data_IF_627779119578
#
_entry.id   IF_627779119578
#
_cell.length_a   1.000
_cell.length_b   1.000
_cell.length_c   1.000
_cell.angle_alpha   90.00
_cell.angle_beta   90.00
_cell.angle_gamma   90.00
#
_symmetry.space_group_name_H-M   'P 1'
#
loop_
_entity.id
_entity.type
_entity.pdbx_description
1 polymer ?
#
# COMPACT_ATOMS: atom_id res chain seq x y z
N UNK A 1 1.09 -11.11 0.31
CA UNK A 1 0.83 -10.85 -0.68
C UNK A 1 1.89 -11.74 -1.17
N UNK A 2 2.78 -11.99 -1.58
CA UNK A 2 4.64 -12.25 -2.20
C UNK A 2 4.22 -13.57 -1.91
N UNK A 3 3.73 -14.68 -1.06
CA UNK A 3 3.58 -15.83 -0.90
C UNK A 3 1.75 -16.43 -1.72
N UNK A 4 1.50 -15.40 -1.98
CA UNK A 4 0.39 -15.65 -2.69
C UNK A 4 0.35 -15.91 -3.82
N UNK A 5 1.07 -14.14 -4.76
CA UNK A 5 1.66 -14.75 -5.85
C UNK A 5 2.28 -15.64 -6.42
N UNK A 6 3.32 -16.21 -5.60
CA UNK A 6 4.60 -17.69 -5.49
C UNK A 6 3.43 -18.50 -5.43
N UNK A 7 2.34 -19.08 -4.89
CA UNK A 7 1.47 -19.53 -4.54
C UNK A 7 0.69 -20.43 -6.17
N UNK A 8 0.14 -18.66 -6.26
CA UNK A 8 -0.63 -18.85 -7.58
C UNK A 8 0.34 -18.68 -9.37
N UNK A 9 1.52 -18.19 -9.48
CA UNK A 9 2.37 -18.72 -10.15
C UNK A 9 2.49 -20.21 -10.07
N UNK A 10 2.99 -20.66 -9.01
CA UNK A 10 3.79 -21.88 -9.11
C UNK A 10 2.04 -22.97 -9.62
N UNK A 11 1.01 -22.45 -9.39
CA UNK A 11 -0.26 -23.56 -10.07
C UNK A 11 -0.62 -22.88 -11.08
N UNK A 12 0.22 -22.48 -12.16
CA UNK A 12 0.52 -22.06 -14.08
C UNK A 12 0.24 -24.04 -14.20
N UNK A 13 1.12 -24.60 -13.92
CA UNK A 13 1.63 -26.20 -13.84
C UNK A 13 0.02 -26.90 -13.69
N UNK A 14 -0.72 -26.31 -13.39
CA UNK A 14 -1.75 -27.23 -13.49
C UNK A 14 -3.46 -26.29 -14.61
N UNK A 15 -2.54 -25.44 -15.11
CA UNK A 15 -3.44 -25.04 -16.31
C UNK A 15 -3.09 -25.57 -17.56
N UNK A 16 -4.11 -25.66 -18.41
CA UNK A 16 -4.02 -26.02 -19.93
C UNK A 16 -2.61 -25.51 -20.45
N UNK A 17 -1.91 -25.88 -21.47
CA UNK A 17 -1.09 -25.16 -22.24
C UNK A 17 -1.78 -24.00 -23.11
N UNK A 18 -3.31 -23.98 -23.36
CA UNK A 18 -3.93 -22.81 -24.16
C UNK A 18 -4.36 -22.31 -23.32
N UNK A 19 -3.84 -22.11 -22.35
CA UNK A 19 -4.62 -21.14 -21.30
C UNK A 19 -4.39 -19.53 -22.17
N UNK A 20 -5.39 -18.57 -21.74
CA UNK A 20 -4.92 -17.12 -21.98
C UNK A 20 -4.67 -16.24 -20.58
N UNK A 21 -4.41 -16.94 -19.69
CA UNK A 21 -4.01 -16.86 -18.40
C UNK A 21 -2.17 -16.60 -18.45
N UNK A 22 -1.96 -15.34 -18.11
CA UNK A 22 -0.51 -15.39 -18.13
C UNK A 22 -0.06 -15.22 -17.11
N UNK A 23 1.53 -14.98 -16.65
CA UNK A 23 2.44 -15.21 -15.48
C UNK A 23 1.72 -14.51 -14.80
N UNK A 24 1.96 -12.98 -15.75
CA UNK A 24 1.94 -11.59 -15.03
C UNK A 24 0.21 -11.70 -14.25
N UNK A 25 -0.56 -12.14 -14.80
CA UNK A 25 -2.16 -12.02 -14.60
C UNK A 25 -2.20 -12.79 -13.53
N UNK A 26 -1.06 -14.28 -13.20
CA UNK A 26 -1.19 -15.12 -11.99
C UNK A 26 -0.06 -14.14 -10.66
N UNK A 27 0.44 -13.58 -10.89
CA UNK A 27 0.99 -12.85 -10.33
C UNK A 27 0.44 -11.71 -9.72
N UNK A 28 -0.36 -11.28 -10.46
CA UNK A 28 -1.51 -10.01 -9.68
C UNK A 28 -2.40 -10.55 -9.39
N UNK A 29 -3.14 -11.82 -9.68
CA UNK A 29 -4.01 -12.01 -8.97
C UNK A 29 -3.73 -12.98 -7.47
N UNK A 30 -2.75 -13.60 -7.58
CA UNK A 30 -2.25 -13.92 -6.20
C UNK A 30 -1.78 -12.74 -5.43
N UNK A 31 -1.08 -11.92 -5.72
CA UNK A 31 -1.14 -10.57 -4.83
C UNK A 31 -1.93 -10.21 -4.56
N UNK A 32 -3.23 -9.76 -4.93
CA UNK A 32 -4.52 -9.12 -5.00
C UNK A 32 -4.85 -10.17 -4.08
N UNK A 33 -5.09 -11.39 -4.00
CA UNK A 33 -5.58 -12.65 -3.03
C UNK A 33 -4.85 -12.53 -1.58
N UNK A 34 -3.58 -12.30 -1.78
CA UNK A 34 -2.94 -11.95 -0.39
C UNK A 34 -3.40 -10.77 0.19
N UNK A 35 -3.73 -9.49 -0.56
CA UNK A 35 -4.55 -8.31 0.45
C UNK A 35 -5.45 -9.06 1.06
N UNK A 36 -6.59 -9.09 0.27
CA UNK A 36 -7.95 -9.63 0.25
C UNK A 36 -8.16 -10.36 1.73
N UNK A 37 -7.06 -11.51 1.86
CA UNK A 37 -6.88 -12.52 2.84
C UNK A 37 -6.41 -12.11 4.25
N UNK A 38 -5.66 -10.86 3.77
CA UNK A 38 -5.10 -10.35 4.92
C UNK A 38 -5.13 -9.11 5.61
N UNK A 39 -6.39 -8.70 5.19
CA UNK A 39 -7.39 -7.52 5.71
C UNK A 39 -8.75 -8.26 5.95
N UNK A 40 -9.00 -9.60 5.38
CA UNK A 40 -10.79 -9.76 5.18
C UNK A 40 -11.21 -8.99 4.04
N UNK A 41 -10.36 -8.57 3.20
CA UNK A 41 -11.31 -7.14 2.59
C UNK A 41 -11.35 -7.39 0.90
N UNK A 42 -11.95 -8.57 0.34
CA UNK A 42 -11.99 -8.80 -0.90
C UNK A 42 -11.98 -7.44 -2.35
N UNK A 43 -13.22 -6.63 -1.66
CA UNK A 43 -13.18 -5.44 -2.92
C UNK A 43 -11.75 -4.51 -2.93
N UNK A 44 -11.02 -4.26 -1.43
CA UNK A 44 -9.47 -3.89 -1.61
C UNK A 44 -8.69 -4.29 -2.58
N UNK A 45 -8.62 -6.19 -2.39
CA UNK A 45 -7.64 -6.71 -3.15
C UNK A 45 -7.81 -6.55 -4.54
N UNK A 46 -8.95 -6.20 -5.11
CA UNK A 46 -9.54 -6.17 -6.35
C UNK A 46 -9.39 -4.70 -6.89
N UNK A 47 -8.82 -3.85 -5.96
CA UNK A 47 -8.77 -2.65 -6.53
C UNK A 47 -6.99 -2.02 -6.08
N UNK A 48 -6.71 -2.72 -5.82
CA UNK A 48 -5.30 -2.93 -4.96
C UNK A 48 -4.40 -3.46 -6.73
N UNK A 49 -5.27 -4.70 -7.03
CA UNK A 49 -4.87 -5.48 -8.33
C UNK A 49 -4.93 -4.11 -9.23
N UNK A 50 -5.85 -3.62 -9.26
CA UNK A 50 -6.11 -2.29 -10.53
C UNK A 50 -5.37 -1.34 -10.68
N UNK A 51 -5.58 -0.76 -9.54
CA UNK A 51 -4.43 0.75 -9.12
C UNK A 51 -3.34 0.88 -8.60
N UNK A 52 -2.53 -0.49 -7.86
CA UNK A 52 -1.34 -0.40 -7.45
C UNK A 52 -0.25 -1.66 -8.48
N UNK A 53 -0.82 -2.75 -8.70
CA UNK A 53 -0.31 -3.65 -9.31
C UNK A 53 -0.54 -3.67 -11.07
N UNK A 54 -1.35 -3.35 -11.59
CA UNK A 54 -1.72 -3.62 -13.00
C UNK A 54 -0.84 -2.71 -13.86
N UNK A 55 -0.95 -1.29 -13.60
CA UNK A 55 -0.67 0.25 -14.16
C UNK A 55 -1.04 0.31 -15.47
N UNK A 56 -1.15 -1.01 -16.27
CA UNK A 56 -2.10 -0.99 -17.47
C UNK A 56 -2.97 -1.56 -17.70
N UNK A 57 -4.41 -1.48 -17.60
CA UNK A 57 -5.69 -2.55 -17.95
C UNK A 57 -5.87 -3.08 -19.18
N UNK A 58 -4.92 -4.23 -19.37
CA UNK A 58 -5.33 -4.98 -20.63
C UNK A 58 -6.53 -5.62 -20.50
N UNK A 59 -7.23 -4.59 -20.98
CA UNK A 59 -8.82 -4.73 -21.36
C UNK A 59 -9.65 -6.12 -21.82
N UNK A 60 -8.90 -7.56 -21.63
CA UNK A 60 -9.25 -9.11 -22.15
C UNK A 60 -9.48 -9.62 -21.49
N UNK A 61 -8.42 -10.06 -20.11
CA UNK A 61 -8.88 -10.88 -19.11
C UNK A 61 -9.36 -10.15 -17.60
N UNK A 62 -9.68 -9.13 -17.11
CA UNK A 62 -9.88 -8.68 -16.03
C UNK A 62 -11.43 -8.93 -15.30
N UNK A 63 -12.29 -9.54 -15.98
CA UNK A 63 -13.20 -10.81 -15.62
C UNK A 63 -12.66 -11.75 -14.70
N UNK A 64 -11.48 -12.48 -15.27
CA UNK A 64 -11.62 -14.28 -14.74
C UNK A 64 -10.30 -13.64 -13.62
N UNK A 65 -9.97 -12.40 -13.63
CA UNK A 65 -8.63 -12.17 -12.56
C UNK A 65 -10.14 -11.69 -11.45
N UNK A 66 -10.80 -10.62 -11.52
CA UNK A 66 -11.27 -10.16 -10.85
C UNK A 66 -12.45 -11.23 -9.98
N UNK A 67 -12.83 -12.66 -10.70
CA UNK A 67 -13.89 -13.53 -10.08
C UNK A 67 -12.60 -14.63 -9.16
N UNK A 68 -11.31 -14.31 -9.82
CA UNK A 68 -9.93 -15.28 -8.99
C UNK A 68 -10.25 -14.45 -7.87
N UNK A 69 -9.82 -13.63 -7.77
CA UNK A 69 -10.10 -12.36 -6.49
C UNK A 69 -11.08 -12.88 -5.32
N UNK A 70 -12.10 -12.16 -6.01
CA UNK A 70 -13.77 -12.17 -5.53
C UNK A 70 -13.79 -14.19 -4.73
N UNK A 71 -13.11 -15.02 -5.52
CA UNK A 71 -13.54 -16.13 -5.17
C UNK A 71 -12.15 -16.76 -3.84
N UNK A 72 -10.97 -16.01 -3.57
CA UNK A 72 -10.53 -15.77 -2.92
C UNK A 72 -10.72 -15.05 -1.47
N UNK A 73 -11.32 -13.68 -1.76
CA UNK A 73 -12.15 -12.87 -0.54
C UNK A 73 -13.18 -14.00 0.12
N UNK A 74 -14.11 -14.28 -0.69
CA UNK A 74 -14.94 -15.33 0.04
C UNK A 74 -14.52 -16.57 0.78
N UNK A 75 -13.57 -17.35 0.08
CA UNK A 75 -13.14 -18.28 0.97
C UNK A 75 -12.06 -18.13 2.39
N UNK A 76 -11.68 -17.07 2.21
CA UNK A 76 -11.31 -15.93 3.80
C UNK A 76 -12.46 -15.99 4.15
N UNK A 77 -13.26 -15.62 4.10
CA UNK A 77 -14.28 -14.90 4.83
C UNK A 77 -14.99 -16.11 5.62
N UNK A 78 -15.17 -17.07 4.34
CA UNK A 78 -15.93 -18.80 4.69
C UNK A 78 -14.83 -19.55 5.72
N UNK A 79 -13.45 -19.44 6.00
CA UNK A 79 -12.62 -19.75 6.30
C UNK A 79 -12.46 -19.45 8.03
N UNK A 80 -12.19 -18.01 7.78
CA UNK A 80 -12.02 -17.10 9.00
C UNK A 80 -12.80 -16.47 9.45
N UNK A 81 -14.76 -16.36 8.76
CA UNK A 81 -15.57 -15.70 9.51
C UNK A 81 -15.90 -14.60 9.01
N UNK A 82 -17.51 -14.40 9.07
CA UNK A 82 -17.87 -12.72 8.30
C UNK A 82 -17.45 -11.73 9.09
N UNK A 83 -16.34 -11.68 10.38
CA UNK A 83 -16.00 -10.72 11.10
C UNK A 83 -15.38 -9.31 10.24
N UNK A 84 -15.65 -8.20 10.47
CA UNK A 84 -14.71 -7.04 9.81
C UNK A 84 -13.36 -7.20 10.54
N UNK A 85 -12.34 -6.59 9.88
CA UNK A 85 -10.89 -6.39 10.45
C UNK A 85 -10.67 -6.07 12.19
N UNK A 86 -11.28 -4.72 11.44
CA UNK A 86 -11.60 -4.17 13.39
C UNK A 86 -13.27 -3.82 13.83
N UNK A 87 -14.39 -5.24 13.24
CA UNK A 87 -15.41 -4.51 13.74
C UNK A 87 -16.16 -3.32 12.96
N UNK A 88 -17.74 -2.94 13.45
CA UNK A 88 -18.53 -2.41 12.96
C UNK A 88 -18.35 -0.90 13.47
N UNK A 89 -17.52 0.01 13.34
CA UNK A 89 -17.88 1.37 13.85
C UNK A 89 -19.12 2.40 13.72
N UNK A 90 -19.41 2.53 14.70
CA UNK A 90 -21.36 3.52 14.54
C UNK A 90 -20.38 4.93 14.80
N UNK A 91 -20.16 5.20 13.51
CA UNK A 91 -20.01 7.03 13.09
C UNK A 91 -21.31 7.78 13.50
N UNK A 92 -21.46 8.59 14.44
CA UNK A 92 -22.94 9.51 14.37
C UNK A 92 -22.95 10.62 13.41
N UNK A 93 -23.82 11.40 12.95
CA UNK A 93 -23.65 12.26 12.15
C UNK A 93 -22.73 13.67 11.90
N UNK A 94 -21.99 13.31 10.81
CA UNK A 94 -20.80 14.04 10.46
C UNK A 94 -21.55 15.71 10.26
N UNK A 95 -21.49 16.27 11.56
CA UNK A 95 -21.72 17.74 11.59
C UNK A 95 -20.37 18.30 10.74
N UNK A 96 -20.60 20.02 10.55
CA UNK A 96 -20.03 20.47 10.27
C UNK A 96 -18.46 20.64 11.16
N UNK A 97 -18.75 20.38 12.18
CA UNK A 97 -17.34 20.43 13.37
C UNK A 97 -16.37 19.49 13.00
N UNK A 98 -17.01 18.77 11.90
CA UNK A 98 -16.06 17.33 12.50
C UNK A 98 -14.51 18.49 10.76
N UNK A 99 -15.16 19.13 9.97
CA UNK A 99 -14.29 19.08 8.74
C UNK A 99 -13.01 20.17 9.47
N UNK A 100 -12.99 21.02 9.90
CA UNK A 100 -11.69 21.28 10.31
C UNK A 100 -10.75 19.98 10.99
N UNK A 101 -11.47 19.03 11.76
CA UNK A 101 -10.17 18.14 12.70
C UNK A 101 -10.03 17.30 11.07
N UNK A 102 -10.81 16.90 10.54
CA UNK A 102 -10.71 16.27 9.31
C UNK A 102 -10.01 17.05 8.14
N UNK A 103 -9.83 17.82 8.21
CA UNK A 103 -8.79 18.40 7.23
C UNK A 103 -7.39 18.61 8.09
N UNK A 104 -7.19 18.60 9.28
CA UNK A 104 -6.07 18.83 9.96
C UNK A 104 -5.57 17.04 9.62
N UNK A 105 -6.11 16.44 10.23
CA UNK A 105 -5.68 14.48 9.84
C UNK A 105 -5.31 14.49 8.27
N UNK A 106 -5.84 15.12 7.33
CA UNK A 106 -5.90 14.92 5.93
C UNK A 106 -4.32 15.85 6.01
N UNK A 107 -4.07 16.95 5.97
CA UNK A 107 -2.80 17.35 6.12
C UNK A 107 -1.78 16.95 7.18
N UNK A 108 -1.88 16.57 8.17
CA UNK A 108 -1.03 15.65 9.18
C UNK A 108 -0.69 14.40 8.66
N UNK A 109 -1.57 13.87 7.96
CA UNK A 109 -1.19 12.33 7.15
C UNK A 109 -0.66 11.90 6.00
N UNK A 110 -0.72 13.52 5.09
CA UNK A 110 -0.37 13.41 4.11
C UNK A 110 1.24 13.85 4.84
N UNK A 111 1.68 15.36 4.83
CA UNK A 111 2.91 15.76 5.17
C UNK A 111 3.21 14.50 5.72
N UNK A 112 3.23 13.39 7.11
CA UNK A 112 3.93 12.33 8.01
C UNK A 112 4.07 11.15 6.55
N UNK A 113 3.25 10.78 5.83
CA UNK A 113 2.78 9.69 5.20
C UNK A 113 4.09 9.97 4.03
N UNK A 114 3.95 11.23 3.34
CA UNK A 114 4.84 11.92 2.40
C UNK A 114 6.56 11.78 3.00
N UNK A 115 7.04 12.39 4.35
CA UNK A 115 8.29 12.10 4.82
C UNK A 115 8.35 10.71 4.89
N UNK A 116 7.86 10.05 5.56
CA UNK A 116 7.82 8.47 5.54
C UNK A 116 8.21 7.41 4.26
N UNK A 117 7.74 8.15 3.22
CA UNK A 117 7.71 7.46 1.82
C UNK A 117 8.98 7.87 1.48
N UNK A 118 9.66 9.38 2.03
CA UNK A 118 11.02 9.86 1.15
C UNK A 118 12.26 9.09 1.70
N UNK A 119 11.52 9.24 3.32
CA UNK A 119 12.49 8.91 4.16
C UNK A 119 13.39 7.46 3.68
N UNK A 120 12.02 6.64 3.72
CA UNK A 120 12.29 5.02 3.16
C UNK A 120 12.78 4.63 1.82
N UNK A 121 12.62 5.90 0.91
CA UNK A 121 13.13 5.86 -0.56
C UNK A 121 14.74 6.07 -0.52
N UNK A 122 15.13 7.65 0.30
CA UNK A 122 16.37 7.91 0.66
C UNK A 122 17.30 6.64 1.10
N UNK A 123 16.71 5.97 2.43
CA UNK A 123 17.11 5.15 3.03
C UNK A 123 17.76 3.98 2.07
N UNK A 124 16.67 3.73 1.30
CA UNK A 124 16.86 2.21 0.56
C UNK A 124 17.88 2.28 -0.98
N UNK A 125 17.64 3.48 -1.71
CA UNK A 125 18.73 4.25 -2.57
C UNK A 125 20.14 4.23 -2.13
N UNK A 126 20.14 4.22 -1.00
CA UNK A 126 21.68 4.50 -0.36
C UNK A 126 22.65 5.74 -0.29
N UNK A 127 22.41 6.61 0.64
CA UNK A 127 22.87 8.05 0.44
C UNK A 127 24.39 7.63 0.25
N UNK A 128 25.27 8.43 0.14
CA UNK A 128 27.01 8.26 0.72
C UNK A 128 27.00 8.83 1.93
N UNK A 129 26.50 8.15 2.94
CA UNK A 129 26.05 8.11 4.58
C UNK A 129 27.06 6.83 4.92
N UNK A 130 27.35 6.81 6.46
CA UNK A 130 27.85 6.25 7.37
C UNK A 130 26.95 4.72 7.33
N UNK A 131 25.73 5.29 7.22
CA UNK A 131 24.94 4.30 7.69
C UNK A 131 24.42 3.53 6.39
N UNK A 132 24.53 4.03 5.22
CA UNK A 132 23.94 3.01 3.95
C UNK A 132 25.10 2.94 3.81
N UNK A 133 26.40 2.97 3.87
CA UNK A 133 27.96 2.16 3.93
C UNK A 133 27.84 1.06 4.86
N UNK A 134 27.29 1.41 6.04
CA UNK A 134 27.00 0.23 6.94
C UNK A 134 26.53 -0.93 6.48
N UNK A 135 25.11 -0.74 6.13
CA UNK A 135 24.23 -1.99 5.63
C UNK A 135 24.78 -2.15 4.31
N UNK A 136 25.59 -1.67 3.48
CA UNK A 136 26.32 -2.31 2.46
C UNK A 136 26.98 -3.02 2.95
N UNK A 137 27.95 -2.96 3.67
CA UNK A 137 29.06 -3.66 4.32
C UNK A 137 29.13 -4.85 4.93
N UNK A 138 28.08 -4.90 5.81
CA UNK A 138 27.84 -5.29 7.08
C UNK A 138 26.25 -5.45 7.16
N UNK A 139 25.51 -6.18 6.17
CA UNK A 139 23.86 -6.13 6.14
C UNK A 139 23.52 -6.86 7.93
N UNK A 140 23.87 -7.86 7.99
CA UNK A 140 23.51 -8.36 9.76
C UNK A 140 23.73 -7.60 10.74
N UNK A 141 24.73 -6.79 10.75
CA UNK A 141 25.20 -5.78 11.64
C UNK A 141 24.59 -4.72 11.88
N UNK A 142 24.11 -4.38 10.64
CA UNK A 142 23.21 -2.75 10.22
C UNK A 142 21.92 -3.36 11.08
N UNK A 143 21.56 -4.91 10.63
CA UNK A 143 20.07 -4.98 10.84
C UNK A 143 19.51 -5.40 12.05
N UNK A 144 20.73 -5.76 13.07
CA UNK A 144 20.68 -5.78 14.54
C UNK A 144 20.90 -4.61 15.60
N UNK A 145 21.24 -3.80 14.54
CA UNK A 145 21.55 -2.90 15.19
C UNK A 145 19.96 -1.49 15.05
N UNK A 146 19.34 -1.73 14.12
CA UNK A 146 18.13 -1.66 13.89
C UNK A 146 17.17 -2.43 14.78
N UNK A 147 17.03 -3.04 14.68
CA UNK A 147 16.22 -4.09 16.01
C UNK A 147 16.35 -3.75 16.93
N UNK A 148 18.17 -3.81 17.46
CA UNK A 148 18.09 -3.10 18.97
C UNK A 148 17.68 -1.70 19.15
N UNK A 149 17.24 -0.98 18.63
CA UNK A 149 17.41 0.53 18.73
C UNK A 149 15.48 0.59 19.00
N UNK A 150 14.87 -0.51 17.63
CA UNK A 150 13.45 -0.58 17.70
C UNK A 150 13.34 -1.55 19.05
N UNK A 151 14.02 -2.64 19.58
CA UNK A 151 13.61 -3.10 20.94
C UNK A 151 13.90 -2.24 21.81
N UNK A 152 15.06 -0.89 22.00
CA UNK A 152 14.76 0.11 22.97
C UNK A 152 13.25 1.16 22.88
N UNK A 153 13.25 1.24 21.50
CA UNK A 153 11.49 2.08 21.58
C UNK A 153 10.84 1.58 21.95
N UNK A 154 10.22 0.11 21.55
CA UNK A 154 9.19 -0.63 22.42
C UNK A 154 9.22 -0.95 23.93
N UNK A 155 10.32 -1.04 24.45
CA UNK A 155 10.81 -1.20 26.19
C UNK A 155 10.39 0.84 26.40
N UNK A 156 10.50 1.70 26.15
CA UNK A 156 10.08 3.09 26.38
C UNK A 156 8.75 3.25 25.76
N UNK A 157 7.85 2.68 25.08
CA UNK A 157 6.61 3.00 24.67
C UNK A 157 5.61 2.13 25.48
N UNK A 158 6.54 1.35 25.93
CA UNK A 158 5.36 0.00 27.00
C UNK A 158 4.69 -1.05 26.13
N UNK A 159 5.60 -1.17 24.98
CA UNK A 159 5.22 -2.22 23.70
C UNK A 159 4.39 -1.79 23.06
N UNK A 160 3.72 -0.94 23.16
CA UNK A 160 2.62 -0.51 22.15
C UNK A 160 3.49 -0.04 20.56
N UNK A 161 4.33 -0.17 20.19
CA UNK A 161 4.73 0.51 19.38
C UNK A 161 5.49 -1.15 18.60
N UNK A 162 5.23 -2.19 19.06
CA UNK A 162 5.67 -3.60 18.21
C UNK A 162 4.81 -3.62 17.27
N UNK A 163 4.76 -5.21 16.55
CA UNK A 163 3.97 -5.66 15.64
C UNK A 163 3.47 -4.63 14.58
N UNK A 164 2.36 -5.13 14.20
CA UNK A 164 1.03 -4.03 12.66
C UNK A 164 1.07 -3.10 13.79
N UNK A 165 0.41 -2.82 15.09
CA UNK A 165 -0.49 -1.59 15.63
C UNK A 165 -1.55 -2.04 15.66
N UNK A 166 -2.02 -3.62 15.58
CA UNK A 166 -3.50 -4.02 15.46
C UNK A 166 -4.30 -3.62 16.46
N UNK A 167 -3.85 -3.99 18.30
CA UNK A 167 -4.62 -4.07 19.40
C UNK A 167 -4.58 -2.43 19.53
N UNK A 168 -3.17 -1.75 19.74
CA UNK A 168 -3.63 -0.45 19.58
C UNK A 168 -4.71 0.69 18.62
N UNK A 169 -5.06 0.16 17.20
CA UNK A 169 -5.51 0.42 16.45
C UNK A 169 -7.13 0.44 17.13
N UNK A 170 -7.27 -1.20 17.07
CA UNK A 170 -8.66 -2.21 17.67
C UNK A 170 -9.09 -0.94 18.56
N UNK A 171 -8.04 -1.04 20.01
CA UNK A 171 -8.37 -0.42 21.10
C UNK A 171 -8.97 1.46 20.75
N UNK A 172 -8.16 2.04 19.92
CA UNK A 172 -8.87 3.18 19.75
C UNK A 172 -10.14 3.86 19.28
N UNK A 173 -10.34 2.23 18.22
CA UNK A 173 -12.13 2.55 17.14
C UNK A 173 -13.01 1.82 18.05
N UNK A 174 -12.18 0.99 19.58
CA UNK A 174 -13.25 1.09 20.29
C UNK A 174 -13.49 1.98 21.50
N UNK A 175 -13.22 2.74 21.27
CA UNK A 175 -13.03 3.80 22.60
C UNK A 175 -12.47 3.88 23.78
N UNK A 176 -11.62 3.14 23.64
CA UNK A 176 -10.18 3.11 24.70
C UNK A 176 -9.57 4.55 24.84
N UNK A 177 -8.94 4.87 26.60
CA UNK A 177 -8.16 5.72 26.23
C UNK A 177 -7.12 6.30 25.11
N UNK A 178 -7.10 7.50 25.01
CA UNK A 178 -5.96 7.73 23.68
C UNK A 178 -4.68 7.46 24.12
N UNK A 179 -3.87 7.12 22.83
CA UNK A 179 -2.26 6.39 23.01
C UNK A 179 -1.72 7.55 23.69
N UNK A 180 -0.61 7.50 23.95
CA UNK A 180 0.41 8.49 24.19
C UNK A 180 0.51 9.02 23.53
N UNK A 181 1.09 10.52 23.53
CA UNK A 181 1.27 11.93 22.46
C UNK A 181 2.01 11.04 21.79
N UNK A 182 3.74 10.46 22.20
CA UNK A 182 5.14 10.28 21.41
C UNK A 182 4.50 9.21 20.49
N UNK A 183 3.37 8.10 20.15
CA UNK A 183 3.32 7.06 20.07
C UNK A 183 3.33 6.72 18.63
N UNK A 184 2.69 7.95 17.69
CA UNK A 184 2.95 8.59 16.27
C UNK A 184 3.70 8.40 16.27
N UNK A 185 5.11 9.39 16.74
CA UNK A 185 6.53 9.28 16.58
C UNK A 185 7.43 8.42 16.54
N UNK A 186 6.95 7.24 17.29
CA UNK A 186 7.96 6.38 17.75
C UNK A 186 7.65 5.23 16.71
N UNK A 187 6.06 4.67 16.29
CA UNK A 187 5.55 3.92 15.81
C UNK A 187 6.23 4.33 14.08
N UNK A 188 6.01 5.43 13.81
CA UNK A 188 6.48 6.16 12.86
C UNK A 188 8.27 5.60 12.63
N UNK A 189 9.22 5.67 13.36
CA UNK A 189 10.50 5.59 13.42
C UNK A 189 10.60 3.80 13.63
N UNK A 190 9.77 3.05 14.15
CA UNK A 190 10.13 1.58 14.32
C UNK A 190 9.86 1.32 13.31
N UNK A 191 8.86 1.04 12.80
CA UNK A 191 8.64 0.83 11.37
C UNK A 191 9.57 1.37 10.24
N UNK A 192 10.00 2.49 9.99
CA UNK A 192 11.02 3.04 8.86
C UNK A 192 12.13 1.83 9.47
N UNK A 193 12.73 2.45 10.75
CA UNK A 193 14.50 1.59 10.74
C UNK A 193 13.63 -0.33 10.39
N UNK A 194 12.49 -0.95 11.01
CA UNK A 194 12.46 -2.21 10.63
C UNK A 194 12.66 -2.66 9.21
N UNK A 195 11.75 -1.34 8.36
CA UNK A 195 11.52 -1.60 6.91
C UNK A 195 13.43 -1.58 6.50
N UNK A 196 13.82 -0.09 6.79
CA UNK A 196 15.49 -0.55 6.65
C UNK A 196 16.03 -1.37 6.85
N UNK A 197 16.15 -2.10 7.51
CA UNK A 197 16.85 -3.04 8.10
C UNK A 197 16.72 -4.46 6.89
N UNK A 198 15.95 -4.22 6.39
CA UNK A 198 15.82 -5.22 5.01
C UNK A 198 14.67 -6.52 5.38
N UNK A 199 14.39 -6.63 7.12
CA UNK A 199 13.40 -7.99 7.37
C UNK A 199 12.52 -8.20 6.25
N UNK A 200 12.24 -9.06 5.82
CA UNK A 200 11.18 -9.48 5.29
C UNK A 200 9.19 -9.23 6.33
N UNK A 201 9.17 -8.29 5.96
CA UNK A 201 7.49 -7.03 6.24
C UNK A 201 6.85 -6.23 5.09
N UNK A 202 5.58 -6.13 5.45
CA UNK A 202 4.99 -4.92 5.05
C UNK A 202 4.72 -3.67 5.92
N UNK A 203 4.35 -2.66 4.94
CA UNK A 203 4.31 -1.96 5.61
C UNK A 203 2.69 -1.08 6.01
N UNK A 204 1.61 -1.66 5.23
CA UNK A 204 0.07 -1.60 5.19
C UNK A 204 -0.34 -1.53 6.26
N UNK A 205 -0.15 -2.57 7.72
CA UNK A 205 -0.74 -2.21 8.66
C UNK A 205 -0.24 -1.22 9.63
N UNK A 206 1.21 -1.53 9.59
CA UNK A 206 1.37 -0.59 10.47
C UNK A 206 1.33 1.21 10.16
N UNK A 207 1.22 1.51 8.55
CA UNK A 207 0.61 2.94 8.44
C UNK A 207 -1.10 2.86 8.97
N UNK A 208 -1.94 1.69 8.56
CA UNK A 208 -3.09 1.87 9.09
C UNK A 208 -3.00 2.49 10.82
N UNK A 209 -2.24 2.02 11.62
CA UNK A 209 -1.72 2.31 12.79
C UNK A 209 -0.95 3.54 13.11
N UNK A 210 -0.16 3.71 12.36
CA UNK A 210 0.19 5.37 12.56
C UNK A 210 -1.11 6.79 11.88
N UNK A 211 -1.58 5.97 11.05
CA UNK A 211 -2.75 6.84 10.50
C UNK A 211 -3.76 6.71 11.92
N UNK A 212 -4.18 5.96 12.21
CA UNK A 212 -4.70 6.03 13.56
C UNK A 212 -4.56 6.48 14.42
N UNK A 213 -3.24 6.97 15.33
CA UNK A 213 -2.95 7.98 16.17
C UNK A 213 -3.07 9.13 15.93
N UNK A 214 -2.99 9.52 14.29
CA UNK A 214 -2.97 11.02 14.12
C UNK A 214 -4.21 11.14 13.99
N UNK A 215 -5.21 10.29 13.66
CA UNK A 215 -6.75 10.76 13.83
C UNK A 215 -6.83 10.98 15.11
N UNK A 216 -7.09 10.13 16.20
CA UNK A 216 -7.15 9.68 17.52
C UNK A 216 -6.08 11.04 18.42
N UNK A 217 -5.24 11.82 17.91
CA UNK A 217 -4.36 12.42 18.67
C UNK A 217 -5.15 14.06 17.95
N UNK A 218 -5.51 14.35 16.69
CA UNK A 218 -6.28 15.52 16.22
C UNK A 218 -7.46 15.49 16.96
N UNK A 219 -8.64 13.66 17.21
CA UNK A 219 -9.79 14.79 17.98
C UNK A 219 -9.51 14.64 19.53
N UNK A 220 -8.35 14.38 19.98
CA UNK A 220 -8.30 14.60 21.49
C UNK A 220 -8.48 16.02 21.50
N UNK A 221 -7.36 16.50 20.67
CA UNK A 221 -6.88 18.01 20.46
C UNK A 221 -7.69 19.17 19.88
N UNK A 222 -8.65 18.65 19.20
CA UNK A 222 -9.76 19.64 18.87
C UNK A 222 -11.01 19.23 19.64
N UNK A 223 -11.24 18.43 20.49
CA UNK A 223 -12.30 17.85 21.50
C UNK A 223 -13.18 17.61 20.89
N UNK A 224 -13.45 16.49 19.33
CA UNK A 224 -13.95 16.81 18.39
C UNK A 224 -14.71 14.82 19.04
N UNK A 225 -16.09 14.98 19.09
CA UNK A 225 -17.18 13.76 19.68
C UNK A 225 -16.84 12.93 18.57
N UNK A 226 -16.29 13.36 17.14
CA UNK A 226 -16.76 11.96 16.37
C UNK A 226 -15.18 11.66 16.15
N UNK A 227 -14.26 11.16 16.90
CA UNK A 227 -12.87 10.16 17.57
C UNK A 227 -12.75 9.03 16.55
N UNK A 228 -13.85 8.23 16.43
CA UNK A 228 -13.82 7.29 15.59
C UNK A 228 -13.81 7.08 14.11
N UNK A 229 -14.34 8.46 13.66
CA UNK A 229 -14.45 8.97 12.24
C UNK A 229 -12.82 9.74 11.55
N UNK A 230 -12.33 9.88 12.61
CA UNK A 230 -11.24 10.97 12.67
C UNK A 230 -10.27 9.90 12.43
N UNK A 231 -10.54 9.19 13.32
CA UNK A 231 -8.89 7.80 13.47
C UNK A 231 -9.24 7.03 11.69
N UNK A 232 -10.55 6.86 11.40
CA UNK A 232 -10.51 6.17 10.05
C UNK A 232 -10.46 6.81 8.82
N UNK A 233 -10.02 8.11 8.85
CA UNK A 233 -9.92 9.01 8.11
C UNK A 233 -8.20 8.87 8.16
N UNK A 234 -7.51 9.13 9.56
CA UNK A 234 -6.31 8.93 9.58
C UNK A 234 -5.94 8.10 9.53
N UNK A 235 -6.19 6.67 9.68
CA UNK A 235 -5.75 5.46 8.44
C UNK A 235 -6.23 5.57 7.02
N UNK A 236 -6.86 5.47 6.79
CA UNK A 236 -7.04 5.94 5.12
C UNK A 236 -5.99 6.86 4.30
N UNK A 237 -6.11 7.92 5.00
CA UNK A 237 -4.90 9.24 4.36
C UNK A 237 -3.27 8.90 4.79
N UNK A 238 -2.88 8.35 5.97
CA UNK A 238 -1.78 7.80 6.13
C UNK A 238 -1.67 6.43 4.90
N UNK A 239 -2.09 5.99 4.93
CA UNK A 239 -2.13 4.09 4.07
C UNK A 239 -1.80 5.47 2.38
N UNK A 240 -3.14 6.15 2.27
CA UNK A 240 -2.99 6.94 1.05
C UNK A 240 -1.65 7.94 0.53
N UNK A 241 -1.19 8.49 1.70
CA UNK A 241 -0.28 9.12 1.28
C UNK A 241 1.20 8.12 1.24
N UNK A 242 1.24 7.48 1.91
CA UNK A 242 2.24 6.19 1.82
C UNK A 242 2.26 5.62 0.47
N UNK A 243 1.73 4.98 0.14
CA UNK A 243 1.89 3.85 -0.73
C UNK A 243 1.26 4.84 -2.40
N UNK A 244 0.53 6.01 -2.00
CA UNK A 244 0.01 7.04 -3.14
C UNK A 244 -1.20 6.45 -4.28
N UNK A 245 -2.11 5.13 -3.41
CA UNK A 245 -2.90 4.49 -4.18
C UNK A 245 -4.11 4.71 -3.43
N UNK A 246 -4.91 6.03 -3.58
CA UNK A 246 -6.07 6.45 -2.75
C UNK A 246 -7.16 5.97 -2.63
N UNK A 247 -7.69 5.28 -4.00
CA UNK A 247 -8.81 4.47 -4.15
C UNK A 247 -8.67 3.19 -3.32
N UNK A 248 -7.57 2.55 -3.42
CA UNK A 248 -7.04 0.94 -2.44
C UNK A 248 -6.96 1.51 -1.53
N UNK A 249 -6.60 2.64 -0.82
CA UNK A 249 -6.11 3.11 0.54
C UNK A 249 -7.83 2.81 1.48
N UNK A 250 -9.11 3.95 0.87
CA UNK A 250 -10.01 3.85 1.37
C UNK A 250 -11.25 3.01 1.68
N UNK A 251 -10.81 1.76 0.43
CA UNK A 251 -11.75 0.66 0.03
C UNK A 251 -11.35 -0.38 1.77
N UNK A 252 -9.58 -0.16 1.28
CA UNK A 252 -9.15 -0.98 2.77
C UNK A 252 -9.76 -0.71 3.97
N UNK A 253 -10.05 0.54 4.36
CA UNK A 253 -10.06 0.95 5.36
C UNK A 253 -11.73 0.44 5.44
N UNK A 254 -12.40 1.13 4.49
CA UNK A 254 -13.75 0.84 4.80
C UNK A 254 -14.37 -0.04 4.65
N UNK A 255 -13.86 -1.18 4.06
CA UNK A 255 -14.19 -3.07 4.35
C UNK A 255 -13.39 -3.42 6.01
N UNK A 256 -12.84 -2.64 6.45
CA UNK A 256 -11.91 -3.60 7.53
C UNK A 256 -12.80 -2.71 8.75
N UNK A 257 -13.60 -1.55 8.58
CA UNK A 257 -14.06 -0.86 9.99
C UNK A 257 -15.97 -0.92 9.10
N UNK A 258 -15.90 -1.32 8.43
CA UNK A 258 -17.84 -1.76 8.01
C UNK A 258 -18.46 -0.45 8.16
N UNK A 259 -17.35 0.63 7.31
CA UNK A 259 -17.62 2.04 7.35
C UNK A 259 -18.31 2.28 6.04
N UNK A 260 -19.30 1.84 5.86
CA UNK A 260 -19.91 2.08 4.42
C UNK A 260 -20.74 3.57 4.50
N UNK A 261 -20.83 4.20 5.50
CA UNK A 261 -21.56 5.55 5.83
C UNK A 261 -20.16 6.68 5.53
N UNK A 262 -19.04 6.15 5.26
CA UNK A 262 -18.29 7.44 5.73
C UNK A 262 -17.72 7.12 4.27
N UNK A 263 -17.97 6.16 3.40
CA UNK A 263 -16.94 6.25 2.14
C UNK A 263 -16.46 7.28 1.09
N UNK A 264 -17.66 8.47 1.36
CA UNK A 264 -17.10 9.87 0.76
C UNK A 264 -15.73 10.75 1.68
N UNK A 265 -16.17 10.42 2.77
CA UNK A 265 -15.49 10.83 3.54
C UNK A 265 -13.88 10.31 3.59
N UNK A 266 -13.69 9.03 3.57
CA UNK A 266 -12.65 8.26 3.58
C UNK A 266 -11.81 8.33 2.19
N UNK A 267 -12.39 8.53 1.33
CA UNK A 267 -12.37 9.14 -0.24
C UNK A 267 -11.81 10.02 -0.04
N UNK A 268 -12.19 11.44 0.03
CA UNK A 268 -12.23 12.58 0.20
C UNK A 268 -10.66 12.73 1.01
N UNK A 269 -10.52 12.02 2.32
CA UNK A 269 -8.90 11.95 3.03
C UNK A 269 -8.09 11.44 2.22
N UNK A 270 -8.14 10.38 1.87
CA UNK A 270 -6.96 9.08 0.86
C UNK A 270 -6.89 10.55 -0.18
N UNK A 271 -7.85 10.77 -0.61
CA UNK A 271 -7.25 11.60 -1.97
C UNK A 271 -6.43 13.00 -1.63
N UNK A 272 -6.86 13.55 -0.50
CA UNK A 272 -6.12 14.85 -0.13
C UNK A 272 -4.74 14.56 0.61
N UNK A 273 -4.99 13.59 1.06
CA UNK A 273 -3.51 13.06 1.84
C UNK A 273 -2.60 12.33 0.93
N UNK A 274 -3.25 12.18 -0.09
CA UNK A 274 -2.09 11.36 -1.14
C UNK A 274 -1.78 12.23 -2.00
N UNK A 275 -2.53 13.76 -2.17
CA UNK A 275 -2.38 14.79 -2.91
C UNK A 275 -0.87 15.73 -2.06
N UNK A 276 -1.52 15.92 -0.66
CA UNK A 276 -0.26 16.61 -0.33
C UNK A 276 1.23 15.69 -0.11
N UNK A 277 1.36 14.07 0.03
CA UNK A 277 2.47 13.35 -0.02
C UNK A 277 2.99 13.65 -1.25
N UNK A 278 2.26 14.04 -2.14
CA UNK A 278 3.25 14.07 -4.00
C UNK A 278 4.01 15.16 -3.83
N UNK A 279 3.94 16.24 -2.90
CA UNK A 279 4.75 17.74 -2.80
C UNK A 279 5.82 17.13 -2.51
N UNK A 280 6.03 16.00 -1.55
CA UNK A 280 7.40 15.43 -0.56
C UNK A 280 7.76 14.34 -1.27
N UNK A 281 7.40 13.52 -1.90
CA UNK A 281 7.82 11.87 -2.10
C UNK A 281 7.10 11.49 -3.35
N UNK A 282 7.55 10.61 -4.13
CA UNK A 282 7.31 9.99 -5.47
C UNK A 282 6.60 8.36 -4.90
N UNK A 283 5.50 7.60 -5.62
CA UNK A 283 4.67 6.64 -4.84
C UNK A 283 6.07 5.87 -4.21
N UNK A 284 6.27 5.16 -3.27
CA UNK A 284 6.85 4.33 -2.47
C UNK A 284 7.23 3.13 -3.32
N UNK A 285 6.10 2.36 -3.37
CA UNK A 285 6.51 1.11 -3.83
C UNK A 285 6.82 0.56 -5.51
N UNK A 286 6.71 1.97 -6.35
CA UNK A 286 6.92 1.97 -7.41
C UNK A 286 8.78 2.08 -7.69
N UNK A 287 9.27 3.39 -7.08
CA UNK A 287 10.46 3.23 -6.48
C UNK A 287 11.18 2.32 -6.38
N UNK A 288 10.51 1.77 -5.06
CA UNK A 288 11.60 0.04 -4.47
C UNK A 288 11.53 -1.13 -5.64
N UNK A 289 9.95 -0.75 -6.42
CA UNK A 289 10.36 -1.78 -7.52
C UNK A 289 11.43 -1.21 -8.78
N UNK A 290 11.62 -0.18 -8.90
CA UNK A 290 12.51 0.65 -9.98
C UNK A 290 14.09 0.26 -9.63
N UNK A 291 14.37 -0.03 -8.10
CA UNK A 291 14.85 0.18 -7.52
C UNK A 291 15.94 -1.58 -7.56
N UNK A 292 14.83 -2.25 -7.28
CA UNK A 292 14.93 -3.66 -7.58
C UNK A 292 15.59 -4.03 -8.75
N UNK A 293 15.10 -3.65 -9.95
CA UNK A 293 15.02 -3.82 -11.59
C UNK A 293 16.63 -3.59 -12.16
N UNK A 294 16.91 -2.13 -11.48
CA UNK A 294 18.29 -1.63 -11.59
C UNK A 294 18.88 -2.60 -11.02
N UNK A 295 18.71 -3.58 -10.52
CA UNK A 295 19.72 -4.76 -9.78
C UNK A 295 19.94 -6.16 -10.94
N UNK A 296 18.94 -5.87 -11.54
CA UNK A 296 18.91 -7.21 -12.54
C UNK A 296 19.61 -7.40 -13.69
N UNK A 297 20.57 -7.88 -14.11
CA UNK A 297 21.28 -7.98 -15.45
C UNK A 297 20.70 -7.22 -16.65
N UNK A 298 20.92 -6.87 -17.73
CA UNK A 298 20.08 -6.19 -18.45
C UNK A 298 19.89 -7.23 -19.36
N UNK A 299 18.75 -7.64 -19.74
CA UNK A 299 18.07 -8.85 -20.58
C UNK A 299 19.04 -8.03 -22.15
N UNK A 300 19.95 -9.37 -22.77
CA UNK A 300 20.53 -8.93 -23.89
C UNK A 300 19.07 -8.75 -24.89
N UNK A 301 19.13 -7.84 -25.68
CA UNK A 301 17.99 -7.23 -26.29
C UNK A 301 18.27 -8.41 -27.65
N UNK A 302 17.44 -9.62 -27.75
CA UNK A 302 17.62 -10.55 -28.82
C UNK A 302 16.29 -10.36 -29.80
N UNK A 303 15.83 -9.05 -30.23
CA UNK A 303 15.58 -8.72 -31.08
C UNK A 303 16.25 -8.16 -32.49
N UNK A 304 16.71 -8.94 -33.70
CA UNK A 304 17.21 -8.13 -34.53
C UNK A 304 16.69 -6.61 -35.08
N UNK A 305 17.24 -5.95 -34.89
CA UNK A 305 16.52 -4.78 -35.97
C UNK A 305 15.90 -5.03 -36.96
N UNK A 306 14.40 -4.36 -37.28
CA UNK A 306 13.56 -4.77 -37.87
C UNK A 306 14.61 -4.26 -39.78
N UNK A 307 14.80 -5.46 -40.31
CA UNK A 307 15.50 -4.87 -41.72
C UNK A 307 14.49 -5.05 -42.50
N UNK A 308 14.39 -3.67 -42.97
CA UNK A 308 13.01 -3.12 -44.06
C UNK A 308 12.91 -4.04 -44.92
N UNK A 309 11.52 -4.07 -44.93
CA UNK A 309 10.68 -4.44 -45.68
C UNK A 309 10.26 -3.11 -46.90
N UNK A 310 11.29 -2.84 -47.88
CA UNK A 310 11.32 -2.34 -48.97
C UNK A 310 9.46 -1.61 -49.34
N UNK A 311 10.02 -0.01 -49.27
CA UNK A 311 9.14 0.45 -50.03
C UNK A 311 8.87 0.00 -51.57
N UNK A 312 7.50 -0.73 -52.15
CA UNK A 312 7.30 -1.04 -52.79
C UNK A 312 6.71 0.25 -54.18
N UNK A 313 7.71 1.05 -54.93
CA UNK A 313 7.15 1.84 -55.68
C UNK A 313 6.21 1.85 -56.36
N UNK A 314 5.42 3.00 -56.36
CA UNK A 314 4.50 2.47 -57.56
C UNK A 314 4.96 3.69 -58.63
N UNK A 315 5.47 2.59 -59.91
CA UNK A 315 6.17 3.33 -60.80
C UNK A 315 4.97 3.29 -61.92
N UNK A 316 4.84 4.27 -62.51
CA UNK A 316 4.11 4.90 -63.47
C UNK A 316 4.08 4.23 -64.78
N UNK A 317 2.73 3.88 -65.55
CA UNK A 317 2.67 3.86 -66.79
C UNK A 317 1.68 4.29 -67.41
N UNK A 318 2.00 5.29 -68.20
CA UNK A 318 1.26 5.64 -69.15
C UNK A 318 2.55 6.00 -70.32
N UNK A 319 1.54 5.07 -71.57
CA UNK A 319 2.33 5.27 -72.96
C UNK A 319 2.12 6.14 -73.73
N UNK A 320 3.65 6.76 -74.06
CA UNK A 320 3.33 7.59 -75.16
C UNK A 320 3.16 7.36 -76.42
N UNK A 321 2.73 7.70 -77.29
CA UNK A 321 3.12 8.28 -79.19
C UNK A 321 2.78 9.83 -79.52
N UNK A 322 3.38 10.06 -80.80
CA UNK A 322 4.10 11.53 -81.20
C UNK A 322 3.34 12.69 -81.36
#
# INVERSE_FOLDING_TARGET
MQVAAGVMLHARRWLPSRSSVTDHGLLIAGGAAGIAAAFNAPLAGVVFAIEELSRKIENRNSGLIITAIVLAGLVAVSAFGNSTYFGVIRVGRLDSGVLLPGLLVVLCAGLLGGLFSRLLIVSMVGAPDRFCALRRRHPVRFAAGCGFVVALIGIVSGGLTYGSGYDETKGLLDGEPGLPVLFVLLKFISTWLSTWSGVPGGIFAPSLSVGAGIGADIAQLTGSPAGAALIAIGMAGFLAAVTQAPITAFIIVMEMVDGHAMVLSLMAAALGASGVSRLLSRPLYAELAELQLRRLPAVPSTMPPDSGTATTAFQDSAPGRP
#
